data_IF_242354397258
#
_entry.id   IF_242354397258
#
_cell.length_a   1.000
_cell.length_b   1.000
_cell.length_c   1.000
_cell.angle_alpha   90.00
_cell.angle_beta   90.00
_cell.angle_gamma   90.00
#
_symmetry.space_group_name_H-M   'P 1'
#
loop_
_entity.id
_entity.type
_entity.pdbx_description
1 polymer ?
#
# COMPACT_ATOMS: atom_id res chain seq x y z
N UNK A 1 -61.60 3.31 35.37
CA UNK A 1 -61.74 2.26 34.45
C UNK A 1 -60.59 2.69 32.90
N UNK A 2 -59.50 1.66 33.27
CA UNK A 2 -58.55 0.72 32.12
C UNK A 2 -60.00 1.26 31.23
N UNK A 3 -58.75 1.66 29.63
CA UNK A 3 -57.82 0.96 29.19
C UNK A 3 -56.97 1.94 28.91
N UNK A 4 -55.27 1.00 28.21
CA UNK A 4 -54.25 1.44 27.45
C UNK A 4 -54.56 0.98 25.71
N UNK A 5 -53.79 2.19 24.73
CA UNK A 5 -53.51 1.37 23.56
C UNK A 5 -52.18 2.37 22.83
N UNK A 6 -51.72 1.38 22.68
CA UNK A 6 -50.15 1.19 22.59
C UNK A 6 -49.68 2.38 20.79
N UNK A 7 -48.94 2.56 20.78
CA UNK A 7 -48.41 3.48 19.54
C UNK A 7 -47.16 3.89 19.44
N UNK A 8 -46.27 2.80 18.95
CA UNK A 8 -44.95 2.82 18.49
C UNK A 8 -45.12 3.19 17.33
N UNK A 9 -44.46 4.35 17.30
CA UNK A 9 -43.94 4.94 15.75
C UNK A 9 -42.30 5.31 15.73
N UNK A 10 -41.37 4.00 15.80
CA UNK A 10 -39.83 3.74 15.37
C UNK A 10 -40.09 4.38 13.91
N UNK A 11 -39.51 5.72 14.07
CA UNK A 11 -39.06 6.10 12.43
C UNK A 11 -37.17 6.47 12.36
N UNK A 12 -37.02 5.22 12.28
CA UNK A 12 -35.58 5.03 11.96
C UNK A 12 -34.55 6.42 10.95
N UNK A 13 -34.17 6.96 11.37
CA UNK A 13 -32.94 7.95 10.48
C UNK A 13 -31.66 6.93 10.30
N UNK A 14 -31.60 6.80 9.23
CA UNK A 14 -30.06 6.02 8.74
C UNK A 14 -29.12 6.82 9.02
N UNK A 15 -28.08 6.10 9.35
CA UNK A 15 -26.79 6.43 9.24
C UNK A 15 -26.07 6.78 8.58
N UNK A 16 -25.70 8.18 8.36
CA UNK A 16 -24.63 8.78 7.70
C UNK A 16 -23.30 8.37 7.61
N UNK A 17 -23.38 6.85 7.52
CA UNK A 17 -21.40 6.63 7.27
C UNK A 17 -21.23 7.22 5.90
N UNK A 18 -20.50 8.10 6.25
CA UNK A 18 -19.30 9.04 5.28
C UNK A 18 -18.36 7.60 5.22
N UNK A 19 -18.45 6.43 4.56
CA UNK A 19 -17.90 5.53 4.02
C UNK A 19 -16.42 6.81 2.90
N UNK A 20 -15.75 7.66 3.19
CA UNK A 20 -14.70 7.74 2.34
C UNK A 20 -14.25 6.82 1.62
N UNK A 21 -15.06 5.99 0.90
CA UNK A 21 -14.15 5.08 -0.17
C UNK A 21 -12.96 5.67 -0.51
N UNK A 22 -11.56 6.45 -0.29
CA UNK A 22 -10.46 6.08 -1.16
C UNK A 22 -10.02 4.73 -1.98
N UNK A 23 -10.79 4.77 -3.27
CA UNK A 23 -10.49 4.07 -4.23
C UNK A 23 -8.75 4.51 -4.74
N UNK A 24 -8.41 3.48 -3.38
CA UNK A 24 -6.84 3.71 -3.94
C UNK A 24 -6.48 2.66 -5.72
N UNK A 25 -5.68 3.67 -5.79
CA UNK A 25 -5.71 3.03 -7.57
C UNK A 25 -4.74 2.36 -7.40
N UNK A 26 -5.31 1.10 -7.67
CA UNK A 26 -4.64 0.01 -7.32
C UNK A 26 -4.33 -0.45 -8.63
N UNK A 27 -2.33 -0.53 -9.09
CA UNK A 27 -1.75 -1.23 -9.88
C UNK A 27 -1.76 -2.55 -10.03
N UNK A 28 -1.41 -3.28 -11.32
CA UNK A 28 -1.46 -4.74 -11.65
C UNK A 28 -1.02 -5.97 -10.25
N UNK A 29 -1.64 -6.30 -9.70
CA UNK A 29 -1.35 -7.20 -8.89
C UNK A 29 -1.07 -8.71 -9.43
N UNK A 30 -0.32 -9.39 -9.04
CA UNK A 30 0.18 -10.82 -8.84
C UNK A 30 -1.26 -11.83 -8.64
N UNK A 31 -1.74 -12.59 -8.41
CA UNK A 31 -3.03 -13.11 -8.23
C UNK A 31 -3.20 -13.02 -6.91
N UNK A 32 -2.19 -13.60 -6.37
CA UNK A 32 -1.98 -14.12 -4.84
C UNK A 32 -0.91 -13.42 -4.63
N UNK A 33 -1.31 -12.57 -3.27
CA UNK A 33 -0.28 -12.35 -2.38
C UNK A 33 -0.08 -13.08 -0.70
N UNK A 34 0.98 -13.02 -0.52
CA UNK A 34 1.67 -13.80 0.67
C UNK A 34 1.98 -12.71 2.03
N UNK A 35 1.19 -11.88 2.32
CA UNK A 35 1.66 -10.77 3.46
C UNK A 35 1.29 -11.36 4.76
N UNK A 36 2.21 -12.16 4.78
CA UNK A 36 3.09 -12.51 6.31
C UNK A 36 3.07 -11.73 7.99
N UNK A 37 2.43 -11.93 8.74
CA UNK A 37 3.15 -10.83 9.90
C UNK A 37 4.31 -10.81 10.01
N UNK A 38 4.58 -9.91 10.26
CA UNK A 38 6.21 -9.47 10.75
C UNK A 38 6.71 -9.91 11.93
N UNK A 39 7.88 -10.33 11.76
CA UNK A 39 8.78 -10.60 12.93
C UNK A 39 8.58 -9.79 14.18
N UNK A 40 7.87 -9.88 15.36
CA UNK A 40 7.79 -9.32 16.30
C UNK A 40 8.86 -8.33 17.20
N UNK A 41 10.44 -8.49 16.78
CA UNK A 41 11.63 -7.61 17.05
C UNK A 41 11.39 -6.81 16.25
N UNK A 42 10.95 -6.45 15.23
CA UNK A 42 11.51 -5.30 14.27
C UNK A 42 10.69 -3.84 14.66
N UNK A 43 10.00 -4.47 15.83
CA UNK A 43 9.37 -2.86 16.42
C UNK A 43 8.58 -2.61 15.49
N UNK A 44 9.05 -0.72 14.91
CA UNK A 44 7.95 0.13 14.67
C UNK A 44 7.63 -0.32 13.26
N UNK A 45 8.86 -0.40 12.41
CA UNK A 45 8.80 -1.01 10.59
C UNK A 45 7.74 -2.00 10.36
N UNK A 46 7.29 -2.67 11.68
CA UNK A 46 6.18 -3.80 11.23
C UNK A 46 4.94 -3.27 10.76
N UNK A 47 4.94 -1.86 11.31
CA UNK A 47 3.43 -1.59 10.57
C UNK A 47 3.43 -1.25 9.30
N UNK A 48 4.53 -1.03 8.49
CA UNK A 48 4.68 -1.01 7.15
C UNK A 48 4.11 -2.02 6.31
N UNK A 49 4.15 -3.72 7.17
CA UNK A 49 3.69 -4.77 6.52
C UNK A 49 2.08 -4.15 5.52
N UNK A 50 1.70 -4.72 4.70
CA UNK A 50 0.70 -4.59 4.13
C UNK A 50 0.61 -4.05 2.75
N UNK A 51 -0.62 -3.50 1.99
CA UNK A 51 -0.40 -2.92 0.91
C UNK A 51 -0.73 -1.21 0.92
N UNK A 52 0.26 -0.67 0.32
CA UNK A 52 0.56 0.83 0.26
C UNK A 52 0.32 1.51 -1.23
N UNK A 53 -0.80 2.68 -1.47
CA UNK A 53 -0.96 2.90 -2.71
C UNK A 53 -1.02 4.28 -2.59
N UNK A 54 -0.35 4.67 -3.86
CA UNK A 54 -0.37 6.48 -4.10
C UNK A 54 0.04 6.37 -5.32
N UNK A 55 1.23 8.03 -6.18
CA UNK A 55 1.10 7.96 -7.32
C UNK A 55 2.28 8.48 -7.03
N UNK A 56 3.40 8.47 -8.16
CA UNK A 56 4.33 9.50 -7.78
C UNK A 56 3.74 10.94 -8.58
N UNK A 57 4.85 12.15 -8.22
CA UNK A 57 4.97 13.29 -8.08
C UNK A 57 5.49 13.90 -9.59
N UNK A 58 6.15 13.49 -10.08
CA UNK A 58 6.94 13.16 -11.36
C UNK A 58 6.68 12.49 -12.47
N UNK A 59 5.98 12.08 -12.61
CA UNK A 59 5.03 11.30 -13.93
C UNK A 59 3.63 12.13 -14.01
N UNK A 60 3.34 11.39 -15.51
CA UNK A 60 1.96 11.43 -16.09
C UNK A 60 1.01 10.18 -15.24
N UNK A 61 0.82 10.49 -13.94
CA UNK A 61 -0.18 10.18 -13.34
C UNK A 61 -0.04 9.18 -13.10
N UNK A 62 1.16 8.17 -12.84
CA UNK A 62 2.03 6.40 -12.50
C UNK A 62 1.21 6.30 -11.23
N UNK A 63 0.16 5.74 -10.63
CA UNK A 63 -0.36 5.07 -10.06
C UNK A 63 0.98 3.91 -9.57
N UNK A 64 1.20 3.74 -8.71
CA UNK A 64 2.23 2.75 -7.78
C UNK A 64 1.58 1.94 -6.71
N UNK A 65 1.87 0.88 -6.69
CA UNK A 65 1.53 -0.08 -5.66
C UNK A 65 2.47 -0.80 -4.88
N UNK A 66 2.86 -0.63 -3.64
CA UNK A 66 3.70 -1.00 -2.76
C UNK A 66 3.03 -2.32 -1.97
N UNK A 67 3.00 -3.77 -2.07
CA UNK A 67 3.23 -4.80 -0.90
C UNK A 67 4.21 -5.10 -0.34
N UNK A 68 4.35 -5.01 0.73
CA UNK A 68 5.38 -5.45 1.90
C UNK A 68 4.83 -7.11 2.53
N UNK A 69 5.02 -7.85 1.82
CA UNK A 69 5.09 -9.11 1.81
C UNK A 69 5.36 -9.69 2.92
N UNK A 70 6.98 -9.54 3.39
CA UNK A 70 7.36 -10.35 4.39
C UNK A 70 8.25 -9.54 4.66
N UNK A 71 8.60 -8.87 6.02
CA UNK A 71 9.78 -8.06 6.93
C UNK A 71 10.10 -8.60 8.19
N UNK A 72 11.53 -9.15 7.99
CA UNK A 72 12.39 -9.56 8.92
C UNK A 72 13.63 -9.11 9.08
N UNK A 73 14.40 -9.06 10.27
CA UNK A 73 15.69 -8.63 10.59
C UNK A 73 16.83 -8.71 9.41
N UNK A 74 16.63 -9.38 9.21
CA UNK A 74 17.67 -10.13 7.64
C UNK A 74 16.77 -9.90 6.19
N UNK A 75 15.65 -9.36 5.50
CA UNK A 75 15.37 -9.32 4.67
C UNK A 75 13.79 -8.81 4.61
N UNK A 76 13.50 -7.94 3.63
CA UNK A 76 12.59 -7.95 3.21
C UNK A 76 12.04 -8.23 1.92
N UNK A 77 10.64 -8.75 1.82
CA UNK A 77 10.06 -9.18 0.35
C UNK A 77 9.21 -8.23 0.08
N UNK A 78 9.08 -7.54 -0.74
CA UNK A 78 8.05 -6.74 -1.43
C UNK A 78 7.46 -7.04 -3.05
N UNK A 79 5.96 -6.58 -3.13
CA UNK A 79 5.80 -6.40 -4.81
C UNK A 79 6.29 -4.95 -4.86
N UNK A 80 6.74 -4.52 -6.24
CA UNK A 80 6.31 -3.38 -6.46
C UNK A 80 5.51 -3.30 -7.59
N UNK A 81 4.72 -2.30 -7.76
CA UNK A 81 3.87 -2.48 -8.93
C UNK A 81 3.79 -0.92 -9.55
N UNK A 82 3.47 -0.53 -11.08
CA UNK A 82 3.25 0.52 -11.27
C UNK A 82 1.97 0.17 -12.28
N UNK A 83 1.33 1.39 -12.73
CA UNK A 83 -0.04 1.83 -13.74
C UNK A 83 0.48 2.27 -14.94
N UNK A 84 -0.09 1.88 -15.58
CA UNK A 84 -0.14 1.90 -17.67
C UNK A 84 -0.31 3.36 -17.46
N UNK A 85 0.45 3.77 -18.68
CA UNK A 85 0.26 5.26 -19.36
C UNK A 85 0.30 4.37 -20.88
N UNK A 86 -0.53 5.85 -21.63
CA UNK A 86 -0.67 5.21 -23.42
C UNK A 86 0.96 4.62 -23.78
N UNK A 87 2.39 4.95 -22.94
CA UNK A 87 3.37 4.17 -23.91
C UNK A 87 4.04 3.19 -23.13
N UNK A 88 3.35 3.00 -22.17
CA UNK A 88 3.89 1.82 -20.83
C UNK A 88 2.65 0.94 -20.57
N UNK A 89 2.76 -0.67 -20.41
CA UNK A 89 2.04 -1.38 -20.00
C UNK A 89 2.31 -1.14 -18.28
N UNK A 90 1.38 -1.37 -17.54
CA UNK A 90 1.61 -1.66 -16.17
C UNK A 90 1.84 -2.72 -15.81
N UNK A 91 2.62 -3.41 -14.85
CA UNK A 91 3.01 -4.34 -14.40
C UNK A 91 3.28 -4.31 -12.46
N UNK A 92 4.22 -5.61 -12.57
CA UNK A 92 4.52 -5.86 -11.11
C UNK A 92 5.41 -6.62 -11.06
N UNK A 93 6.38 -6.32 -10.47
CA UNK A 93 8.14 -7.21 -9.71
C UNK A 93 8.04 -7.64 -8.55
N UNK A 94 8.34 -9.06 -8.33
CA UNK A 94 9.01 -8.94 -6.88
C UNK A 94 9.65 -8.53 -6.39
N UNK A 95 10.65 -8.27 -5.51
CA UNK A 95 11.76 -7.45 -5.30
C UNK A 95 12.50 -8.23 -3.82
N UNK A 96 13.50 -8.37 -3.26
CA UNK A 96 14.19 -7.95 -2.41
C UNK A 96 14.95 -6.70 -1.42
N UNK A 97 14.83 -6.87 -0.19
CA UNK A 97 15.14 -5.57 0.02
C UNK A 97 15.77 -5.54 1.61
N UNK A 98 15.82 -4.50 2.12
CA UNK A 98 16.46 -4.60 3.51
C UNK A 98 15.98 -3.52 4.68
N UNK A 99 16.09 -3.18 5.76
CA UNK A 99 15.84 -2.75 6.84
C UNK A 99 16.89 -1.47 7.00
N UNK A 100 16.38 -0.01 6.77
CA UNK A 100 17.91 0.44 7.01
C UNK A 100 18.39 0.77 8.20
N UNK A 101 16.90 1.25 9.16
CA UNK A 101 16.48 1.91 10.16
C UNK A 101 15.21 1.67 10.70
N UNK A 102 14.90 2.02 11.76
CA UNK A 102 13.65 1.95 12.26
C UNK A 102 12.56 2.57 11.61
N UNK A 103 12.93 3.08 10.66
CA UNK A 103 11.72 3.65 9.97
C UNK A 103 11.79 3.53 8.39
N UNK A 104 13.38 3.35 8.01
CA UNK A 104 13.66 2.97 6.68
C UNK A 104 13.63 1.54 6.05
N UNK A 105 12.98 1.22 4.72
CA UNK A 105 13.11 0.31 4.02
C UNK A 105 13.69 0.27 2.81
N UNK A 106 14.71 -0.22 2.34
CA UNK A 106 14.93 -0.17 0.98
C UNK A 106 14.88 -0.99 -0.03
N UNK A 107 14.54 -0.73 -0.92
CA UNK A 107 14.06 -2.02 -2.22
C UNK A 107 14.64 -2.17 -3.64
N UNK A 108 15.74 -2.90 -3.96
CA UNK A 108 16.68 -2.56 -4.51
C UNK A 108 16.68 -3.73 -6.25
N UNK A 109 16.47 -2.94 -7.48
CA UNK A 109 16.31 -4.56 -8.37
C UNK A 109 16.71 -3.68 -9.62
N UNK A 110 17.36 -4.72 -10.70
CA UNK A 110 17.61 -4.41 -11.92
C UNK A 110 19.41 -4.38 -11.81
N UNK A 111 20.24 -4.33 -12.51
CA UNK A 111 21.46 -4.48 -12.79
C UNK A 111 22.16 -3.15 -12.56
N UNK A 112 23.37 -3.21 -12.99
CA UNK A 112 24.46 -2.03 -11.97
C UNK A 112 24.17 -0.33 -12.94
N UNK A 113 23.69 -0.45 -13.99
CA UNK A 113 23.77 0.28 -14.65
C UNK A 113 21.64 0.89 -14.68
N UNK A 114 21.05 0.40 -14.16
CA UNK A 114 19.83 0.13 -14.42
C UNK A 114 19.42 -0.29 -13.16
N UNK A 115 20.04 0.11 -11.98
CA UNK A 115 19.32 0.02 -10.75
C UNK A 115 18.12 0.79 -10.32
N UNK A 116 17.21 0.16 -9.55
CA UNK A 116 16.18 0.64 -9.57
C UNK A 116 16.25 0.59 -7.64
N UNK A 117 16.30 1.78 -7.33
CA UNK A 117 15.96 1.84 -5.39
C UNK A 117 15.14 2.22 -5.35
N UNK A 118 13.67 1.82 -4.43
CA UNK A 118 13.08 2.79 -3.96
C UNK A 118 13.21 2.23 -2.52
N UNK A 119 13.28 3.56 -1.81
CA UNK A 119 13.20 3.85 -0.37
C UNK A 119 12.32 4.31 0.29
N UNK A 120 11.44 3.86 1.07
CA UNK A 120 10.55 3.80 1.88
C UNK A 120 10.46 3.93 3.14
N UNK A 121 10.17 5.42 3.61
CA UNK A 121 10.01 5.69 4.88
C UNK A 121 8.92 5.76 5.39
N UNK A 122 8.73 5.44 6.47
CA UNK A 122 7.36 5.31 7.72
C UNK A 122 7.70 6.86 8.54
N UNK A 123 6.13 7.53 7.97
CA UNK A 123 6.04 8.71 8.54
C UNK A 123 4.50 8.72 9.16
N UNK A 124 4.54 8.74 10.55
CA UNK A 124 2.98 8.53 10.86
C UNK A 124 2.24 6.93 10.69
N UNK A 125 1.01 6.88 9.71
CA UNK A 125 0.42 6.01 8.98
C UNK A 125 0.57 6.52 7.69
N UNK A 126 1.60 7.04 7.09
CA UNK A 126 2.45 7.54 5.47
C UNK A 126 3.65 6.50 5.05
N UNK A 127 4.06 6.26 4.00
CA UNK A 127 5.40 5.58 3.64
C UNK A 127 5.44 6.83 2.18
N UNK A 128 6.55 7.54 2.84
CA UNK A 128 6.85 9.14 2.12
C UNK A 128 8.17 8.09 1.26
N UNK A 129 8.07 7.65 0.06
CA UNK A 129 8.56 6.59 -0.74
C UNK A 129 9.34 7.71 -1.71
N UNK A 130 10.56 7.37 -1.70
CA UNK A 130 11.66 7.87 -2.99
C UNK A 130 12.23 6.89 -3.74
N UNK A 131 12.00 7.07 -5.49
CA UNK A 131 12.30 6.51 -6.78
C UNK A 131 13.39 6.66 -7.69
N UNK A 132 14.50 6.16 -7.36
CA UNK A 132 15.71 5.95 -8.16
C UNK A 132 15.96 5.28 -9.27
N UNK A 133 16.19 6.03 -10.09
CA UNK A 133 17.43 5.03 -11.60
C UNK A 133 17.74 6.30 -12.62
N UNK A 134 19.29 5.86 -12.41
CA UNK A 134 19.96 6.92 -13.77
C UNK A 134 20.17 7.92 -13.46
N UNK A 135 20.40 8.09 -12.41
CA UNK A 135 20.62 9.99 -11.67
C UNK A 135 18.99 11.16 -11.78
N UNK A 136 17.86 9.89 -12.42
CA UNK A 136 16.27 10.48 -12.03
C UNK A 136 16.08 9.76 -10.43
N UNK A 137 15.29 10.91 -9.94
CA UNK A 137 14.48 11.15 -8.56
C UNK A 137 13.03 11.04 -8.42
N UNK A 138 12.35 10.65 -8.03
CA UNK A 138 10.91 10.98 -7.95
C UNK A 138 10.46 10.12 -6.24
N UNK A 139 9.49 11.04 -6.34
CA UNK A 139 8.67 10.85 -4.94
C UNK A 139 7.34 10.66 -4.86
N UNK A 140 6.84 9.92 -3.53
CA UNK A 140 5.27 9.74 -3.38
C UNK A 140 4.82 9.39 -2.10
N UNK A 141 3.83 10.07 -1.74
CA UNK A 141 2.84 9.93 -0.54
C UNK A 141 2.41 8.17 -0.65
N UNK A 142 2.54 7.18 0.15
CA UNK A 142 1.89 5.95 -0.11
C UNK A 142 0.95 5.90 0.85
N UNK A 143 -0.46 5.59 0.67
CA UNK A 143 -1.21 5.68 2.21
C UNK A 143 -1.66 4.30 2.27
N UNK A 144 -2.20 3.39 3.52
CA UNK A 144 -2.47 2.26 3.68
C UNK A 144 -3.42 1.43 3.09
N UNK A 145 -3.76 0.91 1.81
CA UNK A 145 -5.00 0.07 0.85
C UNK A 145 -5.32 -0.66 1.81
N UNK A 146 -6.78 -0.57 2.40
CA UNK A 146 -7.11 -2.53 2.50
C UNK A 146 -6.89 -3.31 1.85
N UNK A 147 -6.35 -5.02 2.51
CA UNK A 147 -6.09 -5.87 1.46
C UNK A 147 -7.66 -6.30 0.70
N UNK A 148 -7.57 -6.27 -0.26
CA UNK A 148 -8.45 -6.36 -1.13
C UNK A 148 -8.79 -7.80 -0.83
N UNK A 149 -10.30 -8.01 -0.87
CA UNK A 149 -10.78 -9.56 -0.78
C UNK A 149 -10.58 -10.21 -1.60
N UNK A 150 -10.23 -11.28 -1.99
CA UNK A 150 -10.01 -12.13 -3.16
C UNK A 150 -11.75 -12.07 -3.68
N UNK A 151 -11.74 -11.70 -5.22
CA UNK A 151 -12.94 -11.92 -5.76
C UNK A 151 -13.54 -13.37 -5.72
N UNK A 152 -14.00 -13.15 -5.08
CA UNK A 152 -14.87 -15.10 -5.40
C UNK A 152 -15.17 -15.39 -6.49
N UNK A 153 -14.72 -15.96 -7.43
CA UNK A 153 -14.67 -16.24 -8.94
C UNK A 153 -16.46 -16.72 -9.47
#
# INVERSE_FOLDING_TARGET
MKRIMIGVIAVLVVLGMSGCATTGVLTPLPKTLNIINPDPSIGEIAKCSGIWGGRWDNTSLQATTVVLEKIDPTEVIAIYSWGSTPSYIGGWTRVSGKIKNSSTIVLEWGEKEQRRTVTLTLVGNELQAEYRRAGYINHATLTKVPALAPKSP
#
